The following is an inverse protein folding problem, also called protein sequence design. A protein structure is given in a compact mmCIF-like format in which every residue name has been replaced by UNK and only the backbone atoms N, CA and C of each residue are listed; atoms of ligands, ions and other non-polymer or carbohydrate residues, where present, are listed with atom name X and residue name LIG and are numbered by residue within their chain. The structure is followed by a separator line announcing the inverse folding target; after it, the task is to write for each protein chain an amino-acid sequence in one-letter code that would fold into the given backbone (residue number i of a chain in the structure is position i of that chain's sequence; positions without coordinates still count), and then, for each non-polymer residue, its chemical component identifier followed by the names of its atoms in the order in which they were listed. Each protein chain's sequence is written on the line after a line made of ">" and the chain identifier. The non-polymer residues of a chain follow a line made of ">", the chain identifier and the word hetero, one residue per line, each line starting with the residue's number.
data_IF_984724009180
#
_entry.id   IF_984724009180
#
_cell.length_a   1.000
_cell.length_b   1.000
_cell.length_c   1.000
_cell.angle_alpha   90.00
_cell.angle_beta   90.00
_cell.angle_gamma   90.00
#
_symmetry.space_group_name_H-M   'P 1'
#
loop_
_entity.id
_entity.type
_entity.pdbx_description
1 polymer ?
#
# COMPACT_ATOMS: atom_id res chain seq x y z
N UNK A 1 -3.59 27.84 -12.85
CA UNK A 1 -3.23 26.42 -12.95
C UNK A 1 -4.24 25.92 -13.71
N UNK A 2 -4.25 24.82 -14.41
CA UNK A 2 -5.02 23.51 -15.54
C UNK A 2 -5.51 23.28 -14.07
N UNK A 3 -7.30 23.25 -14.32
CA UNK A 3 -8.00 22.43 -13.55
C UNK A 3 -8.17 20.74 -13.86
N UNK A 4 -7.43 19.96 -12.77
CA UNK A 4 -7.23 18.49 -12.87
C UNK A 4 -8.51 17.89 -12.54
N UNK A 5 -8.81 17.29 -13.71
CA UNK A 5 -10.02 16.37 -13.48
C UNK A 5 -9.83 15.27 -12.41
N UNK A 6 -9.91 14.99 -11.51
CA UNK A 6 -10.36 13.87 -10.61
C UNK A 6 -11.40 12.94 -11.04
N UNK A 7 -11.49 11.52 -11.11
CA UNK A 7 -12.36 10.50 -11.07
C UNK A 7 -11.81 9.78 -9.71
N UNK A 8 -12.83 9.63 -8.55
CA UNK A 8 -13.02 9.00 -7.46
C UNK A 8 -13.45 7.37 -8.07
N UNK A 9 -12.41 6.31 -7.66
CA UNK A 9 -12.73 5.12 -7.67
C UNK A 9 -12.82 4.09 -6.56
N UNK A 10 -13.59 3.69 -6.22
CA UNK A 10 -13.61 3.39 -4.43
C UNK A 10 -14.30 1.13 -4.75
N UNK A 11 -13.53 0.39 -4.75
CA UNK A 11 -13.24 -1.24 -4.74
C UNK A 11 -13.89 -1.38 -4.05
N UNK A 12 -15.47 -1.66 -3.49
CA UNK A 12 -15.49 -2.78 -2.27
C UNK A 12 -15.03 -4.45 -2.18
N UNK A 13 -14.35 -4.84 -1.48
CA UNK A 13 -14.29 -6.28 -1.66
C UNK A 13 -14.95 -6.79 -0.36
N UNK A 14 -16.35 -6.23 -0.04
CA UNK A 14 -17.15 -6.99 0.55
C UNK A 14 -17.92 -6.42 2.34
N UNK A 15 -17.73 -4.92 2.17
CA UNK A 15 -18.51 -4.32 3.26
C UNK A 15 -19.57 -4.61 3.63
N UNK A 16 -19.69 -4.61 5.18
CA UNK A 16 -21.11 -5.12 5.65
C UNK A 16 -21.81 -3.58 6.51
N UNK A 17 -21.11 -2.78 6.35
CA UNK A 17 -21.27 -1.54 6.68
C UNK A 17 -22.09 -0.55 5.93
N UNK A 18 -21.96 1.04 6.15
CA UNK A 18 -22.41 1.80 5.08
C UNK A 18 -21.44 2.26 4.08
N UNK A 19 -20.26 1.70 4.04
CA UNK A 19 -19.59 1.71 3.15
C UNK A 19 -19.48 2.33 1.80
N UNK A 20 -19.96 1.46 1.26
CA UNK A 20 -20.58 1.46 -0.64
C UNK A 20 -21.88 2.60 -0.30
N UNK A 21 -22.44 2.83 0.64
CA UNK A 21 -23.52 4.14 0.74
C UNK A 21 -22.64 5.48 0.85
N UNK A 22 -21.93 5.37 1.48
CA UNK A 22 -20.99 6.42 1.92
C UNK A 22 -20.27 7.10 0.59
N UNK A 23 -19.41 6.34 0.29
CA UNK A 23 -18.58 5.87 -1.32
C UNK A 23 -19.28 6.75 -2.33
N UNK A 24 -21.12 6.47 -2.61
CA UNK A 24 -21.82 6.74 -3.07
C UNK A 24 -22.22 8.25 -3.16
N UNK A 25 -22.72 8.47 -1.99
CA UNK A 25 -23.20 9.76 -1.66
C UNK A 25 -21.67 11.05 -1.85
N UNK A 26 -20.68 10.53 -1.98
CA UNK A 26 -19.66 11.16 -1.98
C UNK A 26 -18.88 11.36 -3.95
N UNK A 27 -19.65 10.81 -4.16
CA UNK A 27 -19.34 10.62 -5.95
C UNK A 27 -18.73 9.95 -6.41
N UNK A 28 -18.38 8.83 -6.02
CA UNK A 28 -17.44 7.54 -5.83
C UNK A 28 -18.49 6.98 -6.96
N UNK A 29 -17.23 6.69 -8.16
CA UNK A 29 -17.54 4.99 -8.92
C UNK A 29 -17.44 3.67 -8.25
N UNK A 30 -18.45 3.07 -7.96
CA UNK A 30 -17.96 2.11 -7.12
C UNK A 30 -18.16 0.54 -7.78
N UNK A 31 -16.99 0.00 -7.53
CA UNK A 31 -16.88 -1.14 -7.99
C UNK A 31 -16.90 -2.58 -7.26
N UNK A 32 -17.32 -3.90 -7.55
CA UNK A 32 -17.28 -4.83 -6.27
C UNK A 32 -16.26 -5.68 -6.42
N UNK A 33 -15.04 -6.15 -6.08
CA UNK A 33 -14.14 -7.07 -6.15
C UNK A 33 -14.52 -8.61 -4.85
N UNK A 34 -14.26 -9.50 -5.03
CA UNK A 34 -15.05 -10.63 -4.01
C UNK A 34 -13.51 -10.83 -3.40
N UNK A 35 -13.26 -10.67 -2.05
CA UNK A 35 -12.10 -10.75 -1.34
C UNK A 35 -11.53 -12.19 -1.67
N UNK A 36 -10.57 -11.84 -2.28
CA UNK A 36 -9.74 -13.35 -2.21
C UNK A 36 -8.35 -13.70 -1.63
N UNK A 37 -8.18 -12.83 -0.37
CA UNK A 37 -7.03 -13.16 0.13
C UNK A 37 -5.57 -12.58 -0.68
N UNK A 38 -5.87 -11.51 -1.18
CA UNK A 38 -4.92 -10.86 -2.18
C UNK A 38 -5.06 -9.49 -2.42
N UNK A 39 -4.66 -8.60 -1.73
CA UNK A 39 -4.54 -7.15 -1.99
C UNK A 39 -3.93 -6.67 -3.07
N UNK A 40 -2.84 -7.32 -3.39
CA UNK A 40 -2.49 -6.79 -5.12
C UNK A 40 -3.70 -7.59 -6.17
N UNK A 41 -4.35 -8.32 -6.09
CA UNK A 41 -5.46 -8.34 -6.95
C UNK A 41 -6.79 -7.39 -6.77
N UNK A 42 -6.99 -7.00 -5.96
CA UNK A 42 -8.09 -5.66 -5.27
C UNK A 42 -7.25 -4.19 -5.99
N UNK A 43 -6.43 -4.33 -5.52
CA UNK A 43 -5.49 -3.11 -5.95
C UNK A 43 -5.14 -3.02 -7.79
N UNK A 44 -5.15 -4.10 -8.01
CA UNK A 44 -4.91 -4.13 -9.86
C UNK A 44 -6.60 -3.73 -10.52
N UNK A 45 -7.00 -4.46 -9.60
CA UNK A 45 -8.51 -4.62 -10.22
C UNK A 45 -9.26 -3.07 -10.21
N UNK A 46 -9.06 -2.15 -9.42
CA UNK A 46 -8.79 -1.04 -8.97
C UNK A 46 -7.82 -0.31 -10.27
N UNK A 47 -7.12 -0.25 -10.51
CA UNK A 47 -6.26 0.69 -11.33
C UNK A 47 -6.91 -0.05 -12.50
N UNK A 48 -7.64 -0.68 -13.10
CA UNK A 48 -8.11 -1.52 -14.37
C UNK A 48 -9.32 -0.80 -14.85
N UNK A 49 -9.87 -0.17 -13.43
CA UNK A 49 -11.24 1.09 -13.52
C UNK A 49 -10.79 2.22 -14.08
N UNK A 50 -9.34 2.86 -13.77
CA UNK A 50 -8.97 3.88 -13.63
C UNK A 50 -8.86 4.80 -15.41
N UNK A 51 -9.31 6.01 -15.47
CA UNK A 51 -8.65 6.57 -16.58
C UNK A 51 -7.79 7.62 -16.83
N UNK A 52 -7.49 7.85 -15.66
CA UNK A 52 -6.79 8.95 -15.66
C UNK A 52 -5.55 8.83 -16.23
N UNK A 53 -4.65 9.59 -16.72
CA UNK A 53 -2.91 9.54 -16.60
C UNK A 53 -2.20 9.55 -15.63
N UNK A 54 -2.78 9.58 -14.14
CA UNK A 54 -1.64 9.50 -12.90
C UNK A 54 -3.22 8.57 -12.01
N UNK A 55 -2.50 7.99 -11.20
CA UNK A 55 -2.97 7.03 -10.28
C UNK A 55 -2.95 7.86 -8.79
N UNK A 56 -3.56 8.21 -8.09
CA UNK A 56 -3.33 8.53 -7.01
C UNK A 56 -4.05 7.21 -5.91
N UNK A 57 -3.43 6.46 -5.27
CA UNK A 57 -3.59 5.16 -4.63
C UNK A 57 -3.80 5.44 -3.68
N UNK A 58 -4.80 5.81 -2.15
CA UNK A 58 -4.91 5.66 -1.35
C UNK A 58 -5.61 4.72 -0.36
N UNK A 59 -5.26 4.39 0.74
CA UNK A 59 -6.02 3.25 1.52
C UNK A 59 -6.94 4.05 2.88
N UNK A 60 -7.75 3.31 2.90
CA UNK A 60 -9.56 3.75 3.45
C UNK A 60 -9.01 5.04 4.41
N UNK A 61 -8.10 4.82 5.46
CA UNK A 61 -7.10 5.42 6.62
C UNK A 61 -6.42 6.16 6.09
N UNK A 62 -6.03 6.40 5.11
CA UNK A 62 -4.73 7.56 4.22
C UNK A 62 -5.89 8.80 3.74
N UNK A 63 -5.47 9.76 4.01
CA UNK A 63 -5.75 11.87 3.67
C UNK A 63 -4.26 11.87 3.53
N UNK A 64 -4.48 13.42 2.09
CA UNK A 64 -3.62 14.22 1.77
C UNK A 64 -4.19 15.57 2.53
N UNK A 65 -3.37 16.73 3.17
CA UNK A 65 -4.14 17.79 3.76
C UNK A 65 -4.50 18.83 3.19
N UNK A 66 -5.38 19.52 3.04
CA UNK A 66 -6.03 20.72 2.01
C UNK A 66 -5.13 21.67 1.31
N UNK A 67 -3.93 22.09 2.53
CA UNK A 67 -2.12 22.16 1.37
C UNK A 67 -2.05 21.80 0.57
N UNK A 68 -1.98 20.25 0.88
CA UNK A 68 -0.68 19.32 0.39
C UNK A 68 -1.88 19.25 -1.37
N UNK A 69 -2.77 18.92 -0.83
CA UNK A 69 -3.90 18.30 -1.96
C UNK A 69 -4.05 19.76 -3.35
N UNK A 70 -3.56 21.12 -3.05
CA UNK A 70 -3.65 22.20 -3.90
C UNK A 70 -2.10 22.10 -4.60
N UNK A 71 -1.24 21.50 -4.17
CA UNK A 71 0.63 21.15 -4.68
C UNK A 71 0.36 19.81 -5.56
N UNK A 72 -0.76 19.35 -5.63
CA UNK A 72 -0.92 18.39 -6.18
C UNK A 72 -0.56 18.50 -8.01
N UNK A 73 -1.96 19.50 -8.81
CA UNK A 73 -1.56 19.97 -10.20
C UNK A 73 -0.05 20.47 -10.54
N UNK A 74 0.42 21.38 -9.66
CA UNK A 74 1.89 22.01 -9.60
C UNK A 74 2.65 20.64 -10.23
N UNK A 75 2.87 20.02 -8.71
CA UNK A 75 3.63 18.82 -8.77
C UNK A 75 3.60 18.03 -10.01
N UNK A 76 2.42 17.68 -10.57
CA UNK A 76 2.14 16.71 -11.75
C UNK A 76 2.72 17.58 -12.65
N UNK A 77 2.70 18.67 -13.13
CA UNK A 77 3.62 19.49 -14.00
C UNK A 77 5.20 19.40 -13.82
N UNK A 78 5.32 19.47 -13.33
CA UNK A 78 6.58 19.69 -13.46
C UNK A 78 7.39 18.52 -13.23
N UNK A 79 7.02 17.08 -13.20
CA UNK A 79 7.44 16.12 -13.07
C UNK A 79 7.38 15.13 -15.08
N UNK A 80 8.58 15.09 -14.94
CA UNK A 80 9.60 14.38 -16.26
C UNK A 80 8.22 13.40 -16.70
N UNK A 81 8.70 13.26 -18.18
CA UNK A 81 7.71 12.29 -18.65
C UNK A 81 8.10 10.58 -18.26
N UNK A 82 9.20 10.56 -18.06
CA UNK A 82 9.92 9.02 -17.92
C UNK A 82 9.90 7.99 -16.93
N UNK A 83 9.40 9.31 -15.66
CA UNK A 83 8.94 8.96 -14.27
C UNK A 83 7.85 7.57 -14.28
N UNK A 84 8.09 6.81 -13.45
CA UNK A 84 6.72 5.87 -12.81
C UNK A 84 5.95 6.02 -11.53
N UNK A 85 6.69 7.13 -10.82
CA UNK A 85 6.15 8.00 -10.06
C UNK A 85 6.68 8.52 -9.33
N UNK A 86 5.91 9.09 -7.79
CA UNK A 86 6.54 9.81 -6.91
C UNK A 86 6.52 9.03 -5.58
N UNK A 87 7.83 9.72 -4.80
CA UNK A 87 7.53 9.11 -3.53
C UNK A 87 7.26 10.17 -2.51
N UNK A 88 6.24 9.88 -1.72
CA UNK A 88 5.34 11.06 -0.89
C UNK A 88 5.95 10.59 0.57
N UNK A 89 5.67 11.79 1.42
CA UNK A 89 5.49 11.68 2.66
C UNK A 89 4.84 10.52 3.46
N UNK A 90 5.04 10.31 4.07
CA UNK A 90 3.72 9.44 5.31
C UNK A 90 3.76 9.83 6.54
N UNK A 91 2.85 10.20 7.29
CA UNK A 91 3.05 10.68 8.70
C UNK A 91 1.98 9.77 9.35
N UNK A 92 2.21 8.70 10.49
CA UNK A 92 1.24 8.27 10.90
C UNK A 92 0.89 9.01 12.37
N UNK A 93 -0.69 9.20 12.70
CA UNK A 93 -1.64 10.24 13.74
C UNK A 93 -1.88 8.97 14.45
N UNK A 94 -1.91 9.36 15.98
CA UNK A 94 -2.31 8.63 16.70
C UNK A 94 -4.05 9.06 17.17
N UNK A 95 -4.68 8.73 17.83
CA UNK A 95 -5.98 8.67 18.57
C UNK A 95 -6.14 10.83 18.83
N UNK A 96 -5.56 11.30 19.36
CA UNK A 96 -4.97 12.61 19.43
C UNK A 96 -4.48 13.43 18.38
N UNK A 97 -4.66 13.15 17.32
CA UNK A 97 -3.46 13.59 16.19
C UNK A 97 -2.09 13.88 16.23
N UNK A 98 -1.26 13.93 17.02
CA UNK A 98 -0.46 13.42 17.26
C UNK A 98 0.74 12.59 16.43
N UNK A 99 2.07 12.98 16.08
CA UNK A 99 2.83 11.99 15.38
C UNK A 99 3.46 10.86 15.59
N UNK A 100 3.40 10.00 15.25
CA UNK A 100 3.91 8.73 16.30
C UNK A 100 4.95 8.54 15.26
N UNK A 101 5.08 8.23 14.03
CA UNK A 101 5.90 7.84 13.36
C UNK A 101 5.97 8.80 11.85
N UNK A 102 6.75 8.55 11.31
CA UNK A 102 7.03 8.66 9.75
C UNK A 102 7.88 8.11 8.42
N UNK A 103 7.83 8.02 7.40
CA UNK A 103 7.83 7.52 6.05
C UNK A 103 7.97 7.64 5.23
N UNK A 104 8.46 7.09 4.07
CA UNK A 104 8.05 7.32 2.46
C UNK A 104 7.28 6.66 1.93
N UNK A 105 6.53 6.43 1.13
CA UNK A 105 5.78 5.50 -0.11
C UNK A 105 5.53 6.30 -0.81
N UNK A 106 4.95 5.06 -2.43
CA UNK A 106 4.49 5.52 -3.69
C UNK A 106 3.24 5.38 -3.33
N UNK A 107 2.26 6.74 -3.44
CA UNK A 107 1.07 6.64 -3.66
C UNK A 107 0.89 7.72 -5.46
N UNK A 108 1.59 8.27 -5.64
CA UNK A 108 1.34 8.21 -6.76
C UNK A 108 2.02 7.72 -8.43
N UNK A 109 1.61 7.20 -9.26
CA UNK A 109 1.96 6.62 -10.20
C UNK A 109 1.34 6.90 -11.58
N UNK A 110 2.15 6.99 -12.68
CA UNK A 110 1.67 6.81 -13.97
C UNK A 110 0.50 5.23 -14.24
N UNK A 111 -0.23 5.83 -14.84
CA UNK A 111 -1.13 4.74 -15.18
C UNK A 111 -1.16 4.15 -16.37
N UNK A 112 0.11 2.87 -16.57
CA UNK A 112 0.04 2.64 -17.29
C UNK A 112 -0.06 0.74 -16.92
N UNK A 113 -0.08 -0.43 -18.50
CA UNK A 113 -0.45 -1.14 -18.09
C UNK A 113 0.68 -2.20 -17.59
N UNK A 114 2.41 -1.78 -17.58
CA UNK A 114 2.98 -2.47 -17.21
C UNK A 114 3.65 -2.11 -15.61
N UNK A 115 2.94 -1.07 -15.35
CA UNK A 115 2.72 -0.94 -13.42
C UNK A 115 2.02 -1.43 -12.97
N UNK A 116 2.19 -2.84 -12.13
CA UNK A 116 1.16 -3.21 -11.16
C UNK A 116 1.57 -3.68 -9.60
N UNK A 117 0.41 -3.59 -8.93
CA UNK A 117 1.11 -4.63 -7.64
C UNK A 117 1.06 -5.68 -7.95
N UNK A 118 2.09 -6.30 -7.04
CA UNK A 118 2.40 -7.98 -6.81
C UNK A 118 2.67 -8.28 -5.29
N UNK A 119 2.39 -9.13 -5.17
CA UNK A 119 2.34 -9.73 -3.60
C UNK A 119 1.12 -9.71 -2.77
N UNK A 120 0.60 -10.88 -2.16
CA UNK A 120 -1.16 -11.18 -1.99
C UNK A 120 -1.17 -10.53 -0.45
N UNK A 121 0.28 -9.93 -0.20
CA UNK A 121 0.11 -9.05 1.27
C UNK A 121 1.38 -8.88 1.42
N UNK A 122 1.62 -7.13 2.28
CA UNK A 122 2.27 -6.35 1.44
C UNK A 122 3.16 -6.15 0.22
N UNK A 123 2.13 -6.07 -0.36
CA UNK A 123 2.28 -5.87 -1.98
C UNK A 123 2.55 -4.60 -2.25
N UNK A 124 3.73 -4.06 -3.40
CA UNK A 124 4.26 -3.50 -3.66
C UNK A 124 4.40 -3.16 -5.27
N UNK A 125 4.63 -1.65 -5.67
CA UNK A 125 4.53 -1.46 -7.12
C UNK A 125 5.56 -1.88 -7.83
N UNK A 126 5.66 -2.76 -9.27
CA UNK A 126 6.54 -3.18 -9.85
C UNK A 126 6.45 -2.28 -11.50
N UNK A 127 7.54 -2.69 -12.28
CA UNK A 127 7.18 -2.05 -13.69
C UNK A 127 7.50 -3.40 -13.65
N UNK A 128 6.77 -3.97 -14.91
CA UNK A 128 7.34 -5.31 -15.67
C UNK A 128 8.13 -5.50 -16.65
N UNK A 129 9.48 -6.14 -16.16
CA UNK A 129 10.74 -6.30 -17.41
C UNK A 129 11.67 -4.98 -16.98
N UNK A 130 11.38 -4.57 -15.72
CA UNK A 130 12.60 -3.63 -14.82
C UNK A 130 12.91 -4.11 -13.64
N UNK A 131 13.95 -3.69 -13.19
CA UNK A 131 14.47 -4.53 -11.88
C UNK A 131 14.10 -2.94 -10.85
N UNK A 132 13.49 -2.41 -10.98
CA UNK A 132 13.17 -1.10 -9.83
C UNK A 132 12.39 -0.11 -11.21
N UNK A 133 11.95 1.04 -9.98
CA UNK A 133 11.29 2.24 -10.34
C UNK A 133 11.94 3.45 -10.52
N UNK A 134 11.48 4.19 -11.40
CA UNK A 134 11.95 5.50 -11.73
C UNK A 134 11.18 6.74 -11.00
N UNK A 135 11.46 7.14 -9.56
CA UNK A 135 10.46 7.71 -8.76
C UNK A 135 11.13 9.43 -8.81
N UNK A 136 10.50 10.38 -8.94
CA UNK A 136 10.98 11.55 -7.97
C UNK A 136 10.45 11.63 -6.93
N UNK A 137 11.46 11.94 -6.43
CA UNK A 137 11.20 12.25 -4.42
C UNK A 137 10.59 13.41 -4.50
N UNK A 138 9.32 13.64 -3.82
CA UNK A 138 8.41 14.50 -3.64
C UNK A 138 8.29 14.60 -2.01
N UNK A 139 8.58 14.10 -1.35
CA UNK A 139 8.71 14.11 0.28
C UNK A 139 8.45 15.06 1.05
N UNK A 140 9.10 16.03 0.83
CA UNK A 140 9.40 17.77 1.33
C UNK A 140 8.09 18.69 0.96
N UNK A 141 7.44 17.73 -0.41
CA UNK A 141 6.27 18.49 -0.80
C UNK A 141 4.74 18.31 -0.94
N UNK A 142 5.03 16.70 -0.74
CA UNK A 142 3.64 16.22 -0.19
C UNK A 142 3.76 14.73 0.40
N UNK A 143 3.04 15.12 1.68
CA UNK A 143 2.38 14.11 2.64
C UNK A 143 1.38 13.49 2.45
N UNK A 144 0.81 12.24 3.00
CA UNK A 144 -0.22 12.10 3.53
C UNK A 144 -0.63 11.43 5.12
N UNK A 145 -1.67 11.98 5.85
CA UNK A 145 -2.05 11.40 6.86
C UNK A 145 -2.55 9.99 6.93
N UNK A 146 -1.94 9.30 8.05
CA UNK A 146 -2.77 7.93 7.83
C UNK A 146 -2.63 7.91 9.50
N UNK A 147 -3.70 7.07 9.82
CA UNK A 147 -4.75 7.43 10.82
C UNK A 147 -4.94 5.31 11.63
N UNK A 148 -4.17 4.80 10.82
CA UNK A 148 -5.07 3.14 10.46
C UNK A 148 -4.17 2.91 12.00
N UNK A 149 -3.26 3.73 12.80
CA UNK A 149 -2.48 2.92 14.34
C UNK A 149 -3.26 3.29 15.44
N UNK A 150 -4.39 3.63 15.07
CA UNK A 150 -5.39 4.35 16.42
C UNK A 150 -5.23 2.84 17.26
N UNK A 151 -5.50 2.56 18.88
CA UNK A 151 -5.20 1.74 19.51
C UNK A 151 -6.46 0.67 19.54
N UNK A 152 -8.09 1.21 18.97
CA UNK A 152 -8.26 -0.26 18.72
C UNK A 152 -8.40 -0.70 17.37
N UNK A 153 -7.66 -0.84 16.65
CA UNK A 153 -7.40 -1.49 14.73
C UNK A 153 -6.11 -2.32 15.63
N UNK A 154 -5.28 -2.25 16.37
CA UNK A 154 -3.56 -2.51 16.68
C UNK A 154 -4.71 -4.47 17.71
N UNK A 155 -6.01 -4.11 17.81
CA UNK A 155 -6.01 -5.72 18.80
C UNK A 155 -7.01 -6.04 18.21
N UNK A 156 -7.14 -5.22 16.40
CA UNK A 156 -8.26 -6.81 15.50
C UNK A 156 -7.63 -8.22 15.42
N UNK A 157 -7.99 -8.94 16.20
CA UNK A 157 -7.85 -10.77 15.79
C UNK A 157 -8.03 -10.58 14.88
N UNK A 158 -8.94 -10.57 13.62
CA UNK A 158 -9.83 -10.61 12.32
C UNK A 158 -8.17 -10.15 11.29
N UNK A 159 -7.76 -8.96 11.63
CA UNK A 159 -6.62 -8.71 10.62
C UNK A 159 -5.44 -9.46 10.91
N UNK A 160 -4.89 -9.68 11.99
CA UNK A 160 -3.92 -10.61 12.48
C UNK A 160 -4.05 -11.97 11.80
N UNK A 161 -5.31 -12.80 12.14
CA UNK A 161 -5.95 -13.89 11.62
C UNK A 161 -5.90 -14.27 9.81
N UNK A 162 -6.43 -13.06 9.68
CA UNK A 162 -6.06 -13.04 7.54
C UNK A 162 -5.11 -13.03 7.59
N UNK A 163 -4.01 -11.78 8.10
CA UNK A 163 -2.68 -11.81 7.41
C UNK A 163 -2.24 -13.58 7.60
N UNK A 164 -1.63 -13.55 8.83
CA UNK A 164 -1.13 -15.00 8.99
C UNK A 164 -1.81 -15.89 8.18
N UNK A 165 -3.16 -16.04 7.94
CA UNK A 165 -3.21 -17.34 6.97
C UNK A 165 -2.82 -17.25 5.55
N UNK A 166 -3.17 -15.57 5.00
CA UNK A 166 -2.61 -15.26 3.68
C UNK A 166 -0.70 -15.78 3.32
N UNK A 167 0.15 -15.77 4.90
CA UNK A 167 1.41 -15.80 4.84
C UNK A 167 1.94 -17.39 4.63
N UNK A 168 1.13 -18.14 5.77
CA UNK A 168 1.11 -19.31 6.02
C UNK A 168 0.98 -20.05 4.61
N UNK A 169 -0.49 -19.51 3.44
CA UNK A 169 -0.70 -20.35 2.56
C UNK A 169 0.28 -20.06 1.33
N UNK A 170 1.05 -18.86 1.57
CA UNK A 170 2.36 -18.65 0.15
C UNK A 170 3.42 -19.60 0.90
N UNK A 171 3.67 -19.43 2.05
CA UNK A 171 4.85 -20.26 2.97
C UNK A 171 4.72 -22.10 2.69
N UNK A 172 3.48 -22.43 2.25
CA UNK A 172 3.30 -23.83 1.77
C UNK A 172 3.95 -24.08 0.49
N UNK A 173 3.89 -23.19 -0.41
CA UNK A 173 4.13 -23.44 -1.46
C UNK A 173 5.99 -22.71 -1.86
N UNK A 174 6.38 -21.90 -1.27
CA UNK A 174 7.53 -21.39 -1.19
C UNK A 174 8.43 -21.09 0.33
N UNK A 175 8.62 -22.74 0.68
CA UNK A 175 8.84 -22.47 2.15
C UNK A 175 10.07 -22.07 2.71
N UNK A 176 10.98 -21.55 2.00
CA UNK A 176 12.27 -20.73 1.72
C UNK A 176 12.35 -19.03 1.25
N UNK A 177 11.01 -18.80 0.84
CA UNK A 177 11.03 -17.26 0.65
C UNK A 177 11.33 -16.49 1.69
N UNK A 178 12.54 -15.83 2.09
CA UNK A 178 12.88 -14.91 3.12
C UNK A 178 11.83 -13.90 3.19
N UNK A 179 11.71 -12.61 2.46
CA UNK A 179 10.77 -11.96 2.56
C UNK A 179 9.16 -12.44 3.37
N UNK A 180 9.03 -13.66 2.83
CA UNK A 180 7.34 -14.07 3.94
C UNK A 180 7.61 -14.68 5.30
N UNK A 181 9.06 -15.32 4.98
CA UNK A 181 9.21 -15.69 6.66
C UNK A 181 9.81 -14.55 7.61
N UNK A 182 10.21 -13.29 7.32
CA UNK A 182 10.45 -12.17 7.64
C UNK A 182 8.74 -11.22 8.04
N UNK A 183 8.09 -11.25 6.92
CA UNK A 183 6.76 -11.19 7.50
C UNK A 183 5.95 -11.65 8.51
N UNK A 184 6.10 -13.16 8.39
CA UNK A 184 5.54 -13.93 9.44
C UNK A 184 6.07 -13.69 11.02
N UNK A 185 7.41 -13.27 10.99
CA UNK A 185 8.16 -12.98 12.38
C UNK A 185 7.51 -11.84 12.54
N UNK A 186 7.37 -10.70 11.97
CA UNK A 186 6.35 -9.04 12.08
C UNK A 186 4.74 -9.57 12.34
N UNK A 187 4.25 -10.25 11.99
CA UNK A 187 3.03 -10.52 12.00
C UNK A 187 2.83 -11.32 13.42
N UNK A 188 3.51 -12.37 13.80
CA UNK A 188 4.06 -12.77 15.06
C UNK A 188 4.38 -11.93 16.12
N UNK A 189 5.06 -10.90 16.30
CA UNK A 189 5.36 -9.80 16.82
C UNK A 189 4.75 -8.87 17.18
N UNK A 190 3.41 -8.55 16.07
CA UNK A 190 2.61 -7.12 16.51
C UNK A 190 1.50 -8.21 17.67
N UNK A 191 1.43 -9.08 17.55
CA UNK A 191 0.25 -10.24 18.46
C UNK A 191 1.03 -10.26 19.60
N UNK A 192 2.36 -9.98 19.60
CA UNK A 192 2.98 -10.64 21.10
C UNK A 192 3.70 -11.76 21.35
N UNK A 193 3.34 -12.33 20.00
CA UNK A 193 4.63 -14.16 20.45
C UNK A 193 5.86 -13.82 19.56
N UNK A 194 6.44 -13.44 20.70
CA UNK A 194 7.83 -12.95 20.80
C UNK A 194 8.62 -14.62 19.95
N UNK A 195 8.39 -15.43 20.83
CA UNK A 195 9.25 -17.06 20.48
C UNK A 195 8.78 -17.11 19.29
N UNK A 196 7.74 -17.17 18.36
CA UNK A 196 7.30 -17.36 17.55
C UNK A 196 7.95 -16.49 16.00
N UNK A 197 7.79 -15.20 16.53
CA UNK A 197 8.23 -14.43 15.65
C UNK A 197 9.99 -14.44 15.15
N UNK A 198 10.89 -14.67 16.94
CA UNK A 198 12.22 -14.84 16.70
C UNK A 198 12.19 -16.06 15.96
N UNK A 199 11.44 -17.17 15.53
CA UNK A 199 11.96 -18.30 15.04
C UNK A 199 11.70 -18.17 13.50
N UNK A 200 10.52 -17.54 13.42
CA UNK A 200 10.56 -16.62 12.11
C UNK A 200 11.60 -16.29 11.53
N UNK A 201 11.90 -15.05 12.30
CA UNK A 201 13.47 -14.25 11.39
C UNK A 201 14.30 -14.98 11.71
N UNK A 202 14.68 -16.55 12.51
CA UNK A 202 15.79 -16.97 12.09
C UNK A 202 15.98 -17.91 10.76
N UNK A 203 14.69 -18.21 10.34
CA UNK A 203 14.64 -19.05 9.19
C UNK A 203 14.55 -17.99 8.45
N UNK A 204 13.92 -16.83 8.45
CA UNK A 204 13.95 -15.72 7.16
C UNK A 204 15.54 -15.44 6.78
N UNK A 205 16.97 -15.14 7.94
CA UNK A 205 18.09 -15.16 8.06
C UNK A 205 18.65 -16.25 6.83
N UNK A 206 18.44 -17.46 7.83
CA UNK A 206 19.12 -18.92 7.03
C UNK A 206 18.58 -19.14 5.75
N UNK A 207 17.13 -18.62 5.50
CA UNK A 207 16.79 -18.76 3.73
C UNK A 207 17.22 -17.50 3.12
N UNK A 208 18.08 -16.20 3.24
CA UNK A 208 18.70 -15.36 2.74
C UNK A 208 20.02 -15.58 1.76
N UNK A 209 19.64 -14.82 0.14
CA UNK A 209 20.31 -15.39 -0.19
C UNK A 209 22.81 -15.14 -0.23
N UNK A 210 22.94 -15.99 -0.08
CA UNK A 210 24.47 -15.99 -0.18
C UNK A 210 25.00 -14.06 -0.52
N UNK A 211 24.44 -13.60 -1.39
CA UNK A 211 24.74 -12.42 -2.01
C UNK A 211 23.53 -12.02 -2.32
N UNK A 212 23.48 -10.91 -1.50
CA UNK A 212 22.55 -9.83 -1.87
C UNK A 212 22.82 -9.39 -3.39
N UNK A 213 21.54 -9.56 -4.07
CA UNK A 213 21.60 -8.64 -5.25
C UNK A 213 21.47 -7.27 -5.24
N UNK A 214 22.68 -6.70 -4.93
CA UNK A 214 22.18 -5.01 -4.78
C UNK A 214 21.83 -4.56 -6.24
N UNK A 215 21.30 -3.64 -6.72
CA UNK A 215 20.73 -3.50 -7.79
C UNK A 215 20.93 -1.95 -7.28
N UNK A 216 21.91 -1.44 -7.93
CA UNK A 216 22.69 -0.21 -8.29
C UNK A 216 21.57 0.59 -8.82
#
# INVERSE_FOLDING_TARGET
>A
GKDIMCEQIVVDTGSSDRTVEIAREMGAKIFFFPWINDFAAAKNFAIDQAKGDWIAFLDADESFTPEDTKKIPEILEYVGDDVDGLLTGIVDLDENNHITSGGTMIRFFVNRPDLRYVGKIHEHLVRKGESGLYLTDATEQLAFLHTGYQEQEKKDKSKFERNLNIILEILKQEPENCDYLGYLGDTYSSDGKNEEARDAYKKAVAAMPEKLEVYD
#
